data_IF_001987687772
#
_entry.id   IF_001987687772
#
_cell.length_a   1.000
_cell.length_b   1.000
_cell.length_c   1.000
_cell.angle_alpha   90.00
_cell.angle_beta   90.00
_cell.angle_gamma   90.00
#
_symmetry.space_group_name_H-M   'P 1'
#
loop_
_entity.id
_entity.type
_entity.pdbx_description
1 polymer ?
#
# COMPACT_ATOMS: atom_id res chain seq x y z
N UNK A 1 16.81 9.63 25.72
CA UNK A 1 15.67 9.22 24.76
C UNK A 1 16.20 8.10 24.30
N UNK A 2 15.31 6.89 24.11
CA UNK A 2 15.15 6.05 23.55
C UNK A 2 13.89 6.44 21.88
N UNK A 3 15.18 6.24 21.01
CA UNK A 3 14.07 6.10 19.41
C UNK A 3 12.81 5.18 19.21
N UNK A 4 12.15 6.53 18.66
CA UNK A 4 11.05 5.69 18.73
C UNK A 4 11.00 4.57 17.56
N UNK A 5 10.68 3.40 17.39
CA UNK A 5 10.62 2.58 16.37
C UNK A 5 9.60 2.28 15.23
N UNK A 6 10.06 2.50 13.79
CA UNK A 6 9.49 3.01 13.12
C UNK A 6 8.57 1.50 12.10
N UNK A 7 7.53 1.65 12.43
CA UNK A 7 6.66 0.72 10.78
C UNK A 7 6.57 1.33 10.20
N UNK A 8 6.50 0.58 9.14
CA UNK A 8 6.21 0.81 7.29
C UNK A 8 5.02 -0.64 6.92
N UNK A 9 3.58 -0.08 6.70
CA UNK A 9 2.82 -1.05 5.65
C UNK A 9 2.44 -0.97 4.56
N UNK A 10 2.76 -1.39 3.91
CA UNK A 10 2.62 -1.05 2.64
C UNK A 10 0.99 -1.91 1.82
N UNK A 11 0.33 -1.07 1.44
CA UNK A 11 -0.67 -1.31 0.34
C UNK A 11 -0.12 -2.13 -0.86
N UNK A 12 -0.78 -3.18 -0.90
CA UNK A 12 0.21 -4.11 -1.80
C UNK A 12 -0.59 -3.94 -3.45
N UNK A 13 -1.93 -3.96 -3.35
CA UNK A 13 -3.05 -3.69 -4.34
C UNK A 13 -2.57 -2.43 -5.23
N UNK A 14 -2.40 -1.12 -4.08
CA UNK A 14 -2.63 0.11 -4.95
C UNK A 14 -0.99 0.55 -5.37
N UNK A 15 -0.14 0.13 -4.94
CA UNK A 15 1.07 0.30 -5.37
C UNK A 15 1.28 -0.94 -6.71
N UNK A 16 0.67 -2.21 -6.67
CA UNK A 16 0.78 -3.06 -7.78
C UNK A 16 -0.18 -2.28 -8.94
N UNK A 17 -1.42 -1.42 -8.75
CA UNK A 17 -1.83 -1.17 -9.74
C UNK A 17 -1.21 0.07 -10.13
N UNK A 18 -0.78 0.95 -9.43
CA UNK A 18 -0.39 1.93 -9.78
C UNK A 18 1.12 1.77 -10.60
N UNK A 19 2.47 0.36 -10.28
CA UNK A 19 3.14 0.31 -10.88
C UNK A 19 2.48 0.30 -12.19
N UNK A 20 1.49 -0.97 -12.59
CA UNK A 20 1.10 -1.49 -14.06
C UNK A 20 0.81 -0.34 -14.58
N UNK A 21 0.04 0.45 -13.90
CA UNK A 21 -0.42 2.00 -14.93
C UNK A 21 0.50 3.11 -15.23
N UNK A 22 1.54 2.75 -14.10
CA UNK A 22 2.58 3.77 -14.78
C UNK A 22 3.61 3.26 -16.23
N UNK A 23 3.41 1.94 -16.11
CA UNK A 23 4.20 1.67 -17.45
C UNK A 23 3.21 0.69 -18.50
N UNK A 24 2.06 1.56 -18.51
CA UNK A 24 0.75 0.57 -19.34
C UNK A 24 1.13 1.11 -21.00
N UNK A 25 1.98 2.35 -21.35
CA UNK A 25 2.55 2.76 -22.60
C UNK A 25 3.70 1.99 -22.81
N UNK A 26 4.19 1.96 -22.27
CA UNK A 26 5.89 0.90 -22.33
C UNK A 26 5.94 -0.35 -21.73
N UNK A 27 5.22 -1.09 -21.68
CA UNK A 27 5.20 -2.71 -21.07
C UNK A 27 6.21 -3.29 -20.70
N UNK A 28 6.74 -3.96 -19.52
CA UNK A 28 8.16 -4.33 -19.37
C UNK A 28 7.32 -6.18 -19.21
N UNK A 29 8.38 -6.57 -20.25
CA UNK A 29 7.92 -7.91 -20.64
C UNK A 29 9.02 -8.45 -20.87
N UNK A 30 8.87 -9.82 -20.32
CA UNK A 30 10.15 -10.93 -20.16
C UNK A 30 10.10 -11.47 -21.57
N UNK A 31 11.52 -12.69 -21.65
CA UNK A 31 11.51 -13.49 -22.68
C UNK A 31 10.15 -14.41 -22.91
N UNK A 32 9.05 -14.80 -22.22
CA UNK A 32 8.47 -15.49 -22.44
C UNK A 32 6.80 -14.61 -23.19
N UNK A 33 7.26 -13.44 -23.33
CA UNK A 33 6.26 -12.37 -23.81
C UNK A 33 4.88 -12.09 -22.08
N UNK A 34 5.41 -12.26 -21.58
CA UNK A 34 4.60 -12.07 -20.17
C UNK A 34 4.95 -10.62 -19.50
N UNK A 35 3.77 -10.07 -19.60
CA UNK A 35 3.82 -8.46 -18.88
C UNK A 35 4.24 -8.64 -17.41
N UNK A 36 5.52 -8.19 -17.18
CA UNK A 36 5.73 -8.02 -15.69
C UNK A 36 5.68 -6.67 -15.07
N UNK A 37 5.47 -5.49 -16.03
CA UNK A 37 5.22 -4.22 -15.17
C UNK A 37 4.51 -4.39 -13.60
N UNK A 38 3.71 -4.95 -13.28
CA UNK A 38 3.26 -4.61 -11.83
C UNK A 38 4.06 -5.65 -11.28
N UNK A 39 4.36 -6.82 -11.28
CA UNK A 39 5.41 -6.68 -10.40
C UNK A 39 7.09 -5.76 -10.22
N UNK A 40 7.00 -5.59 -11.21
CA UNK A 40 8.45 -4.36 -11.25
C UNK A 40 8.35 -3.11 -10.42
N UNK A 41 7.21 -2.76 -11.06
CA UNK A 41 6.32 -1.52 -10.11
C UNK A 41 5.88 -1.75 -8.59
N UNK A 42 6.05 -2.73 -8.44
CA UNK A 42 6.01 -2.99 -6.71
C UNK A 42 7.34 -3.40 -6.41
N UNK A 43 8.03 -4.30 -6.46
CA UNK A 43 9.00 -4.14 -6.32
C UNK A 43 10.47 -2.97 -5.76
N UNK A 44 10.07 -2.26 -7.03
CA UNK A 44 11.11 -1.40 -7.04
C UNK A 44 10.60 -0.14 -5.82
N UNK A 45 9.05 -0.15 -5.48
CA UNK A 45 8.77 0.92 -4.66
C UNK A 45 9.13 -0.08 -3.09
N UNK A 46 9.38 -0.97 -2.80
CA UNK A 46 9.37 -1.96 -1.55
C UNK A 46 10.66 -1.59 -1.55
N UNK A 47 11.21 -2.11 -2.42
CA UNK A 47 12.95 -1.31 -2.15
C UNK A 47 13.64 -0.42 -2.10
N UNK A 48 12.44 0.68 -3.17
CA UNK A 48 13.29 2.23 -2.42
C UNK A 48 12.61 2.11 -0.91
N UNK A 49 11.91 1.78 -0.52
CA UNK A 49 11.24 1.98 1.04
C UNK A 49 12.14 1.16 1.60
N UNK A 50 13.03 0.04 1.65
CA UNK A 50 13.61 -0.26 2.49
C UNK A 50 15.36 0.41 2.69
N UNK A 51 15.69 0.35 0.86
CA UNK A 51 16.90 1.34 1.00
C UNK A 51 16.91 2.92 2.05
N UNK A 52 15.95 3.69 1.52
CA UNK A 52 15.63 4.77 1.77
C UNK A 52 15.17 5.37 3.43
N UNK A 53 14.72 4.16 3.56
CA UNK A 53 14.06 4.36 5.16
C UNK A 53 14.17 3.42 6.12
N UNK A 54 14.81 2.65 5.89
CA UNK A 54 15.55 1.44 6.76
C UNK A 54 14.73 0.87 8.10
N UNK A 55 13.16 0.75 7.50
CA UNK A 55 12.45 0.23 8.71
C UNK A 55 12.89 -0.35 9.73
N UNK A 56 12.69 -0.35 10.86
CA UNK A 56 12.81 -1.39 11.91
C UNK A 56 11.63 -2.57 11.57
N UNK A 57 10.34 -2.12 11.37
CA UNK A 57 9.56 -3.08 10.99
C UNK A 57 8.70 -3.03 9.50
N UNK A 58 8.16 -4.45 8.93
CA UNK A 58 7.68 -3.61 7.47
C UNK A 58 6.56 -5.01 7.04
N UNK A 59 5.39 -4.35 6.86
CA UNK A 59 4.46 -5.56 6.26
C UNK A 59 3.93 -5.58 5.29
N UNK A 60 3.55 -6.03 4.12
CA UNK A 60 2.43 -5.45 3.12
C UNK A 60 1.18 -6.41 3.04
N UNK A 61 0.08 -5.92 3.18
CA UNK A 61 -1.11 -5.59 3.45
C UNK A 61 -1.99 -6.26 2.02
N UNK A 62 -2.90 -7.49 1.98
CA UNK A 62 -3.64 -7.50 0.95
C UNK A 62 -4.73 -7.88 0.90
N UNK A 63 -5.37 -7.26 -0.09
CA UNK A 63 -7.04 -7.52 0.08
C UNK A 63 -7.30 -9.49 -0.42
N UNK A 64 -8.24 -9.91 0.49
CA UNK A 64 -8.36 -11.19 0.10
C UNK A 64 -10.19 -11.21 0.45
N UNK A 65 -10.41 -10.95 -0.85
CA UNK A 65 -12.03 -11.13 -1.16
C UNK A 65 -12.97 -10.02 -0.86
N UNK A 66 -12.78 -8.61 -0.96
CA UNK A 66 -13.21 -7.96 0.11
C UNK A 66 -14.36 -8.15 0.41
N UNK A 67 -14.78 -6.79 1.92
CA UNK A 67 -15.85 -7.50 2.55
C UNK A 67 -17.09 -7.88 2.29
N UNK A 68 -17.11 -9.43 2.71
CA UNK A 68 -18.48 -9.63 2.29
C UNK A 68 -19.70 -8.39 3.19
N UNK A 69 -19.15 -8.17 4.08
CA UNK A 69 -20.43 -7.56 4.76
C UNK A 69 -20.76 -5.93 4.03
N UNK A 70 -19.59 -5.13 3.59
CA UNK A 70 -19.82 -4.00 2.72
C UNK A 70 -20.85 -4.70 1.42
N UNK A 71 -20.62 -5.32 1.09
CA UNK A 71 -20.89 -6.10 -0.14
C UNK A 71 -22.28 -6.54 -0.03
N UNK A 72 -22.60 -6.92 0.97
CA UNK A 72 -24.12 -7.54 1.11
C UNK A 72 -24.67 -5.79 1.42
N UNK A 73 -24.17 -5.15 2.35
CA UNK A 73 -25.27 -3.61 2.30
C UNK A 73 -24.76 -2.91 1.86
N UNK A 74 -23.99 -2.81 0.41
CA UNK A 74 -23.99 -1.72 -0.69
C UNK A 74 -24.12 -2.73 -1.65
N UNK A 75 -25.06 -3.56 -2.50
CA UNK A 75 -25.00 -3.77 -3.79
C UNK A 75 -23.99 -3.25 -5.15
N UNK A 76 -24.03 -2.15 -4.98
CA UNK A 76 -23.30 -1.15 -5.84
C UNK A 76 -22.15 -0.49 -5.17
N UNK A 77 -21.71 -1.45 -4.33
CA UNK A 77 -20.44 -0.49 -3.91
C UNK A 77 -19.27 -0.95 -4.60
N UNK A 78 -18.89 -2.14 -5.53
CA UNK A 78 -18.11 -2.46 -6.55
C UNK A 78 -18.49 -2.75 -7.75
N UNK A 79 -19.74 -2.23 -8.25
CA UNK A 79 -20.70 -2.72 -9.70
C UNK A 79 -19.95 -1.39 -10.69
N UNK A 80 -18.77 -0.43 -10.06
CA UNK A 80 -18.36 0.68 -11.01
C UNK A 80 -16.68 0.09 -11.17
N UNK A 81 -16.46 -0.96 -10.70
CA UNK A 81 -14.93 -0.80 -10.79
C UNK A 81 -14.70 -2.03 -12.31
N UNK A 82 -14.12 -1.18 -12.74
CA UNK A 82 -13.17 -2.31 -14.16
C UNK A 82 -12.52 -3.84 -13.48
N UNK A 83 -13.08 -4.76 -14.69
CA UNK A 83 -12.57 -6.15 -14.03
C UNK A 83 -11.06 -5.71 -14.10
N UNK A 84 -10.63 -6.57 -13.41
CA UNK A 84 -8.55 -6.22 -13.00
C UNK A 84 -7.71 -7.07 -14.05
N UNK A 85 -6.74 -6.32 -14.62
CA UNK A 85 -6.21 -6.64 -15.91
C UNK A 85 -5.46 -8.31 -15.19
N UNK A 86 -5.28 -9.22 -16.27
CA UNK A 86 -4.76 -10.10 -16.19
C UNK A 86 -3.14 -9.90 -15.92
N UNK A 87 -2.44 -9.17 -16.03
CA UNK A 87 -1.26 -9.30 -15.91
C UNK A 87 -1.24 -8.87 -14.18
N UNK A 88 -2.20 -8.17 -13.61
CA UNK A 88 -2.03 -7.77 -12.12
C UNK A 88 -2.45 -8.97 -11.77
N UNK A 89 -3.12 -9.97 -12.11
CA UNK A 89 -3.44 -11.38 -11.75
C UNK A 89 -2.48 -12.45 -11.25
N UNK A 90 -1.74 -12.30 -12.34
CA UNK A 90 -0.69 -13.37 -12.15
C UNK A 90 0.57 -12.58 -11.44
N UNK A 91 0.25 -11.73 -11.39
CA UNK A 91 1.50 -10.22 -10.88
C UNK A 91 1.46 -10.65 -9.04
N UNK A 92 0.18 -10.78 -8.29
CA UNK A 92 0.19 -11.30 -7.46
C UNK A 92 0.85 -12.16 -6.34
N UNK A 93 0.17 -13.50 -7.22
CA UNK A 93 0.73 -14.56 -6.39
C UNK A 93 2.32 -14.53 -6.72
N UNK A 94 2.71 -14.17 -7.72
CA UNK A 94 4.46 -13.92 -7.71
C UNK A 94 5.01 -12.79 -6.66
N UNK A 95 4.48 -11.67 -6.43
CA UNK A 95 4.87 -11.11 -5.31
C UNK A 95 4.36 -11.48 -4.17
N UNK A 96 3.40 -12.52 -3.59
CA UNK A 96 3.88 -12.90 -2.98
C UNK A 96 4.85 -13.97 -2.56
N UNK A 97 5.06 -14.85 -3.29
CA UNK A 97 6.25 -15.39 -3.03
C UNK A 97 7.48 -14.74 -3.19
N UNK A 98 7.50 -13.35 -3.65
CA UNK A 98 9.14 -12.76 -3.41
C UNK A 98 8.84 -12.39 -1.70
N UNK A 99 8.08 -11.70 -1.86
CA UNK A 99 7.78 -11.69 -0.15
C UNK A 99 8.32 -12.68 0.93
N UNK A 100 8.06 -13.74 0.64
CA UNK A 100 8.12 -14.57 1.54
C UNK A 100 9.73 -15.09 1.33
N UNK A 101 10.34 -15.01 0.14
CA UNK A 101 11.77 -15.67 -0.08
C UNK A 101 12.27 -14.26 0.74
N UNK A 102 11.98 -12.96 0.72
CA UNK A 102 12.67 -11.94 1.56
C UNK A 102 12.30 -11.88 2.98
N UNK A 103 11.65 -13.31 3.31
CA UNK A 103 10.76 -12.63 4.76
C UNK A 103 10.16 -11.24 5.18
N UNK A 104 9.29 -10.94 4.57
CA UNK A 104 8.40 -9.52 4.42
C UNK A 104 6.93 -10.21 4.64
N UNK A 105 6.78 -10.22 6.13
CA UNK A 105 5.44 -10.52 6.41
C UNK A 105 4.25 -9.83 5.39
N UNK A 106 3.32 -10.92 4.75
CA UNK A 106 2.16 -10.74 4.25
C UNK A 106 1.45 -10.88 5.36
N UNK A 107 0.20 -10.04 4.83
CA UNK A 107 -1.15 -9.77 5.56
C UNK A 107 -2.09 -9.55 4.64
N UNK A 108 -3.25 -10.97 5.11
CA UNK A 108 -4.40 -10.82 4.28
C UNK A 108 -5.45 -11.78 5.14
N UNK A 109 -6.65 -11.04 5.50
CA UNK A 109 -7.31 -11.74 6.17
C UNK A 109 -8.95 -12.11 5.35
N UNK A 110 -9.31 -12.88 4.97
CA UNK A 110 -10.93 -13.13 4.07
C UNK A 110 -12.15 -12.51 4.68
N UNK A 111 -12.47 -12.03 3.61
CA UNK A 111 -13.26 -10.96 4.05
C UNK A 111 -13.14 -9.64 4.29
N UNK A 112 -11.55 -9.19 4.57
CA UNK A 112 -10.73 -7.75 5.44
C UNK A 112 -9.98 -7.21 4.48
N UNK A 113 -10.37 -5.80 4.15
CA UNK A 113 -10.04 -5.29 2.72
C UNK A 113 -8.22 -4.96 3.44
N UNK A 114 -7.50 -4.07 2.79
CA UNK A 114 -6.07 -4.10 3.04
C UNK A 114 -6.36 -2.62 3.86
N UNK A 115 -7.09 -1.82 3.24
CA UNK A 115 -7.01 -0.06 4.14
C UNK A 115 -7.20 -0.58 5.73
N UNK A 116 -8.65 -1.84 5.80
CA UNK A 116 -9.01 -2.10 7.66
C UNK A 116 -7.65 -3.08 8.34
N UNK A 117 -7.30 -3.10 7.38
CA UNK A 117 -6.21 -4.04 8.05
C UNK A 117 -4.73 -3.12 8.43
N UNK A 118 -4.51 -2.36 7.51
CA UNK A 118 -3.50 -1.22 8.55
C UNK A 118 -3.58 0.03 9.24
N UNK A 119 -5.34 0.25 8.62
CA UNK A 119 -5.74 0.86 9.90
C UNK A 119 -5.79 0.74 10.92
N UNK A 120 -5.97 -0.71 11.55
CA UNK A 120 -5.77 -1.50 12.47
C UNK A 120 -4.64 -1.64 13.22
N UNK A 121 -3.77 -1.92 12.30
CA UNK A 121 -2.48 -2.72 12.99
C UNK A 121 -1.63 -1.05 13.27
N UNK A 122 -2.16 0.55 12.38
CA UNK A 122 -1.57 1.25 12.84
C UNK A 122 -1.91 1.71 14.10
N UNK A 123 -3.13 1.66 14.51
CA UNK A 123 -4.18 2.54 15.75
C UNK A 123 -3.16 1.30 16.66
N UNK A 124 -3.15 -0.25 16.53
CA UNK A 124 -2.20 -0.72 17.51
C UNK A 124 -0.70 -0.48 17.59
N UNK A 125 -0.25 -0.67 16.60
CA UNK A 125 1.14 -0.05 16.75
C UNK A 125 1.34 1.72 17.40
N UNK A 126 0.42 2.33 17.15
CA UNK A 126 0.47 3.66 17.84
C UNK A 126 0.39 3.72 18.96
N UNK A 127 -0.08 2.66 20.00
CA UNK A 127 -0.79 2.98 21.45
C UNK A 127 0.66 1.85 21.70
N UNK A 128 1.40 1.40 21.24
CA UNK A 128 2.57 0.77 21.70
C UNK A 128 4.22 1.76 20.90
N UNK A 129 3.53 3.48 20.97
CA UNK A 129 4.75 4.09 20.70
C UNK A 129 5.74 3.86 19.54
N UNK A 130 4.79 3.20 18.47
CA UNK A 130 5.40 3.42 16.73
C UNK A 130 5.10 4.46 16.21
N UNK A 131 6.34 4.90 15.38
CA UNK A 131 5.99 5.85 14.09
C UNK A 131 5.49 4.80 13.14
N UNK A 132 4.52 5.25 12.93
CA UNK A 132 3.83 4.29 11.26
C UNK A 132 4.07 5.04 10.53
N UNK A 133 4.22 4.16 9.20
CA UNK A 133 4.03 5.14 8.24
C UNK A 133 2.80 3.80 6.64
N UNK A 134 2.03 4.34 6.52
CA UNK A 134 1.10 3.56 5.45
C UNK A 134 1.70 4.33 4.21
N UNK A 135 2.21 3.06 3.40
CA UNK A 135 2.78 3.15 2.30
C UNK A 135 1.49 3.08 1.43
N UNK A 136 1.05 4.27 0.48
CA UNK A 136 0.13 4.15 -0.32
C UNK A 136 -0.10 5.27 -1.42
N UNK A 137 0.04 5.27 -2.30
CA UNK A 137 -0.72 6.49 -3.07
C UNK A 137 -2.22 7.01 -2.54
N UNK A 138 -3.29 5.90 -2.31
CA UNK A 138 -4.51 6.45 -1.84
C UNK A 138 -4.72 7.18 -0.96
N UNK A 139 -5.46 8.72 -1.59
CA UNK A 139 -5.30 9.92 -0.56
C UNK A 139 -6.56 9.15 0.43
N UNK A 140 -7.44 8.33 0.58
CA UNK A 140 -8.30 7.87 1.56
C UNK A 140 -7.97 7.62 3.17
N UNK A 141 -6.81 7.23 2.85
CA UNK A 141 -5.87 6.64 4.21
C UNK A 141 -5.16 7.92 5.06
N UNK A 142 -5.63 9.66 5.01
CA UNK A 142 -5.58 10.43 5.06
C UNK A 142 -6.30 10.69 6.01
N UNK A 143 -7.60 9.88 6.76
CA UNK A 143 -8.48 9.53 7.79
C UNK A 143 -7.73 9.25 8.62
N UNK A 144 -6.84 8.36 8.80
CA UNK A 144 -6.33 7.61 10.04
C UNK A 144 -5.05 8.28 10.25
N UNK A 145 -4.58 9.68 9.55
CA UNK A 145 -3.15 10.16 10.27
C UNK A 145 -3.51 10.87 11.62
N UNK A 146 -2.51 10.69 12.37
CA UNK A 146 -2.54 11.12 13.76
C UNK A 146 -0.78 11.81 14.23
N UNK A 147 -0.78 11.76 15.63
CA UNK A 147 0.71 12.28 15.60
C UNK A 147 1.34 11.49 15.05
N UNK A 148 1.24 10.08 15.13
CA UNK A 148 2.20 9.07 15.33
C UNK A 148 2.10 8.12 14.00
N UNK A 149 1.07 8.47 13.11
CA UNK A 149 0.64 7.81 11.98
C UNK A 149 0.59 8.52 10.73
N UNK A 150 1.31 8.20 9.46
CA UNK A 150 1.83 9.22 8.34
C UNK A 150 1.44 8.55 7.22
N UNK A 151 0.49 9.35 6.33
CA UNK A 151 0.81 8.98 4.71
C UNK A 151 2.12 8.90 4.40
N UNK A 152 3.13 7.58 3.57
CA UNK A 152 4.04 7.78 2.84
C UNK A 152 3.66 7.43 1.89
N UNK A 153 4.01 8.52 0.90
CA UNK A 153 3.41 8.41 -0.92
C UNK A 153 4.75 8.35 -1.80
N UNK A 154 4.89 7.10 -2.30
CA UNK A 154 6.00 6.88 -2.77
C UNK A 154 6.42 7.48 -4.11
N UNK A 155 7.63 8.11 -4.51
CA UNK A 155 8.02 8.76 -5.40
C UNK A 155 7.15 8.61 -6.64
N UNK A 156 6.93 9.79 -7.52
CA UNK A 156 6.56 9.41 -9.12
C UNK A 156 8.12 9.67 -9.84
N UNK A 157 8.09 9.21 -11.23
CA UNK A 157 8.94 9.99 -12.18
C UNK A 157 9.09 10.95 -12.15
N UNK A 158 10.05 11.82 -11.77
CA UNK A 158 10.57 13.25 -11.72
C UNK A 158 10.04 13.94 -10.46
N UNK A 159 9.01 13.16 -9.39
CA UNK A 159 8.84 13.75 -7.81
C UNK A 159 9.48 12.76 -7.04
N UNK A 160 9.67 13.28 -5.66
CA UNK A 160 10.34 13.07 -4.63
C UNK A 160 9.27 12.46 -4.10
N UNK A 161 9.40 11.48 -2.75
CA UNK A 161 8.40 10.59 -2.08
C UNK A 161 7.73 12.03 -1.16
N UNK A 162 6.16 11.59 -0.74
CA UNK A 162 5.64 13.08 0.19
C UNK A 162 5.34 12.45 1.31
N UNK A 163 5.56 13.09 2.79
CA UNK A 163 4.77 12.39 3.48
C UNK A 163 4.31 13.31 4.38
N UNK A 164 2.83 12.96 4.34
CA UNK A 164 1.86 13.79 5.38
C UNK A 164 1.22 12.92 6.55
N UNK A 165 1.51 14.10 7.65
CA UNK A 165 1.24 14.46 8.54
C UNK A 165 -0.05 14.89 8.85
N UNK A 166 -0.47 15.68 10.21
CA UNK A 166 -1.69 16.31 10.03
C UNK A 166 -1.63 17.57 9.99
N UNK A 167 -0.30 18.35 9.77
CA UNK A 167 -0.23 19.47 9.15
C UNK A 167 -0.70 19.41 7.31
N UNK A 168 0.20 18.65 6.90
CA UNK A 168 -0.29 18.38 5.83
C UNK A 168 -1.70 17.71 5.32
N UNK A 169 -2.10 17.06 5.67
CA UNK A 169 -3.41 16.65 5.62
C UNK A 169 -4.75 17.64 5.33
N UNK A 170 -4.47 18.91 7.00
CA UNK A 170 -5.55 19.97 6.79
C UNK A 170 -5.03 20.78 5.90
N UNK A 171 -4.21 21.19 5.13
CA UNK A 171 -3.74 21.85 4.04
C UNK A 171 -4.51 21.43 3.28
N UNK A 172 -4.32 19.97 2.88
CA UNK A 172 -5.09 19.72 1.47
C UNK A 172 -6.24 19.24 1.35
N UNK A 173 -7.20 19.35 2.50
CA UNK A 173 -8.43 18.89 2.65
C UNK A 173 -8.76 20.28 3.47
N UNK A 174 -8.73 20.87 3.51
CA UNK A 174 -9.20 22.91 3.96
C UNK A 174 -9.99 21.79 5.62
N UNK A 175 -9.51 21.16 6.34
CA UNK A 175 -10.00 20.71 7.62
C UNK A 175 -9.59 21.19 8.67
N UNK A 176 -9.85 22.27 9.30
CA UNK A 176 -9.77 22.14 10.60
C UNK A 176 -9.86 20.87 11.97
N UNK A 177 -9.46 19.90 12.94
CA UNK A 177 -9.77 19.50 13.64
C UNK A 177 -9.89 20.25 14.63
#
# INVERSE_FOLDING_TARGET
MAVQKRLFLLDAYALIFRGYYALIKNPRVNSKGQDTSAIMGFVNSLFDVIKREKPDHLAVAFDKGGSSERVEMYEDYKANRDETPEAIRIAVPIIQEILKAMHVPCIEIEGVEADDLIGTLAKQAEKEDYQVFMVTPDKDYAQLVSENIFMYKPARMGNGIEIWGIPEVQKRFEVER
#
